data_IF_450679697535
#
_entry.id   IF_450679697535
#
_cell.length_a   1.000
_cell.length_b   1.000
_cell.length_c   1.000
_cell.angle_alpha   90.00
_cell.angle_beta   90.00
_cell.angle_gamma   90.00
#
_symmetry.space_group_name_H-M   'P 1'
#
loop_
_entity.id
_entity.type
_entity.pdbx_description
1 polymer ?
#
# COMPACT_ATOMS: atom_id res chain seq x y z
N UNK A 1 4.76 -41.03 -3.66
CA UNK A 1 5.09 -40.84 -2.37
C UNK A 1 4.73 -39.25 -2.41
N UNK A 2 4.06 -38.92 -1.37
CA UNK A 2 3.84 -37.53 -1.19
C UNK A 2 4.82 -36.16 -0.80
N UNK A 3 5.00 -35.66 -1.47
CA UNK A 3 5.97 -34.49 -1.15
C UNK A 3 5.70 -33.99 0.57
N UNK A 4 6.29 -34.19 1.11
CA UNK A 4 7.04 -33.24 2.38
C UNK A 4 7.05 -31.76 1.87
N UNK A 5 5.59 -31.28 1.92
CA UNK A 5 5.57 -29.66 2.11
C UNK A 5 6.66 -29.20 3.80
N UNK A 6 7.72 -29.00 3.09
CA UNK A 6 8.77 -28.54 4.47
C UNK A 6 8.18 -26.99 4.50
N UNK A 7 8.12 -27.14 5.58
CA UNK A 7 7.27 -25.44 6.48
C UNK A 7 8.58 -24.66 6.58
N UNK A 8 9.82 -23.89 5.95
CA UNK A 8 10.31 -22.57 6.12
C UNK A 8 9.53 -21.91 5.19
N UNK A 9 9.01 -20.45 5.99
CA UNK A 9 9.66 -19.36 5.21
C UNK A 9 10.29 -19.01 4.50
N UNK A 10 10.23 -18.87 2.90
CA UNK A 10 11.91 -18.62 2.67
C UNK A 10 12.35 -17.25 3.00
N UNK A 11 13.12 -16.85 2.26
CA UNK A 11 14.34 -15.78 2.98
C UNK A 11 13.72 -14.37 3.30
N UNK A 12 13.39 -13.29 4.32
CA UNK A 12 12.81 -12.30 4.55
C UNK A 12 12.58 -11.65 3.21
N UNK A 13 13.16 -11.62 2.26
CA UNK A 13 12.79 -11.17 1.06
C UNK A 13 12.33 -11.62 -0.29
N UNK A 14 12.30 -12.83 0.34
CA UNK A 14 11.16 -13.87 -0.76
C UNK A 14 9.67 -13.71 0.27
N UNK A 15 9.74 -13.65 1.42
CA UNK A 15 8.60 -13.21 1.45
C UNK A 15 7.68 -11.96 1.27
N UNK A 16 8.61 -11.01 1.56
CA UNK A 16 8.06 -9.21 0.79
C UNK A 16 7.58 -9.85 -0.17
N UNK A 17 8.46 -10.21 -1.42
CA UNK A 17 8.18 -10.22 -2.92
C UNK A 17 7.10 -10.84 -2.81
N UNK A 18 6.85 -12.17 -2.53
CA UNK A 18 5.33 -12.94 -2.80
C UNK A 18 4.26 -12.23 -2.24
N UNK A 19 4.58 -11.37 -0.45
CA UNK A 19 3.21 -10.68 -0.32
C UNK A 19 2.61 -9.57 -0.90
N UNK A 20 4.43 -8.75 -1.93
CA UNK A 20 3.78 -7.49 -2.51
C UNK A 20 3.56 -8.17 -3.87
N UNK A 21 3.93 -9.22 -4.16
CA UNK A 21 3.10 -9.45 -5.23
C UNK A 21 1.61 -9.97 -4.97
N UNK A 22 0.98 -10.44 -4.40
CA UNK A 22 -0.28 -10.75 -3.89
C UNK A 22 -1.08 -9.88 -3.91
N UNK A 23 0.08 -7.96 -3.41
CA UNK A 23 -1.12 -7.34 -2.98
C UNK A 23 -1.13 -6.58 -4.68
N UNK A 24 0.01 -6.75 -5.81
CA UNK A 24 -0.14 -6.24 -6.90
C UNK A 24 -1.66 -6.98 -7.59
N UNK A 25 -1.79 -8.40 -7.19
CA UNK A 25 -2.84 -8.97 -8.04
C UNK A 25 -3.90 -9.09 -7.05
N UNK A 26 -4.39 -7.98 -6.09
CA UNK A 26 -5.49 -7.52 -5.20
C UNK A 26 -6.08 -9.55 -4.67
N UNK A 27 -5.10 -9.99 -4.16
CA UNK A 27 -5.17 -11.73 -4.13
C UNK A 27 -5.27 -11.28 -2.51
N UNK A 28 -5.78 -11.06 -1.75
CA UNK A 28 -6.46 -10.78 0.03
C UNK A 28 -6.09 -12.25 0.68
N UNK A 29 -6.55 -13.07 0.22
CA UNK A 29 -6.56 -14.54 0.37
C UNK A 29 -5.05 -15.32 0.52
N UNK A 30 -4.04 -14.91 -0.94
CA UNK A 30 -2.69 -15.14 -0.66
C UNK A 30 -1.51 -14.10 0.49
N UNK A 31 -2.52 -12.92 0.68
CA UNK A 31 -1.41 -12.05 1.45
C UNK A 31 -2.07 -12.48 2.98
N UNK A 32 -3.31 -13.10 3.46
CA UNK A 32 -4.02 -13.51 4.65
C UNK A 32 -3.04 -14.66 5.17
N UNK A 33 -2.51 -15.73 4.10
CA UNK A 33 -2.27 -17.46 4.02
C UNK A 33 -0.65 -16.85 4.35
N UNK A 34 -0.16 -15.69 3.38
CA UNK A 34 1.12 -15.45 4.13
C UNK A 34 1.72 -15.22 5.44
N UNK A 35 0.68 -13.98 6.15
CA UNK A 35 0.61 -13.06 7.03
C UNK A 35 0.23 -13.99 8.43
N UNK A 36 -0.53 -15.41 8.13
CA UNK A 36 -0.61 -16.28 9.24
C UNK A 36 0.15 -16.94 9.43
N UNK A 37 1.40 -17.32 8.84
CA UNK A 37 2.90 -18.22 8.99
C UNK A 37 3.87 -17.05 9.59
N UNK A 38 3.68 -15.68 9.47
CA UNK A 38 4.82 -14.83 10.47
C UNK A 38 3.78 -14.38 11.82
N UNK A 39 4.64 -14.36 12.30
CA UNK A 39 4.63 -13.44 14.03
C UNK A 39 3.66 -12.04 14.06
N UNK A 40 2.89 -12.25 14.87
CA UNK A 40 2.02 -10.92 15.11
C UNK A 40 2.61 -9.34 14.63
N UNK A 41 3.77 -9.91 15.71
CA UNK A 41 4.13 -8.78 16.72
C UNK A 41 5.37 -8.35 15.11
N UNK A 42 5.55 -8.80 14.53
CA UNK A 42 6.36 -8.81 12.93
C UNK A 42 5.59 -8.61 11.24
N UNK A 43 4.05 -8.75 11.94
CA UNK A 43 3.33 -8.38 10.90
C UNK A 43 3.69 -6.53 10.37
N UNK A 44 3.61 -5.86 10.80
CA UNK A 44 3.38 -4.58 10.54
C UNK A 44 5.15 -4.00 10.19
N UNK A 45 5.87 -4.55 10.69
CA UNK A 45 7.60 -4.47 10.15
C UNK A 45 7.43 -4.75 8.96
N UNK A 46 7.12 -6.19 8.52
CA UNK A 46 7.14 -6.65 7.58
C UNK A 46 6.72 -6.01 6.37
N UNK A 47 5.62 -5.58 6.80
CA UNK A 47 4.90 -5.01 6.17
C UNK A 47 4.98 -3.38 5.09
N UNK A 48 5.74 -2.67 5.82
CA UNK A 48 6.20 -1.58 5.99
C UNK A 48 8.09 -1.61 4.76
N UNK A 49 8.31 -2.98 4.88
CA UNK A 49 9.24 -3.11 3.75
C UNK A 49 9.10 -3.07 2.68
N UNK A 50 9.81 -2.91 1.60
CA UNK A 50 10.23 -2.64 0.10
C UNK A 50 10.11 -4.18 -0.74
N UNK A 51 9.87 -4.51 -1.47
CA UNK A 51 10.40 -5.40 -2.50
C UNK A 51 11.25 -5.13 -3.08
N UNK A 52 11.83 -6.43 -4.15
CA UNK A 52 12.78 -5.53 -4.47
C UNK A 52 12.39 -4.68 -6.30
N UNK A 53 11.66 -4.31 -6.02
CA UNK A 53 10.95 -3.36 -7.43
C UNK A 53 11.33 -1.28 -6.56
N UNK A 54 11.13 -1.72 -5.01
CA UNK A 54 10.99 -0.61 -4.49
C UNK A 54 9.32 -0.63 -4.00
N UNK A 55 8.74 -1.24 -3.71
CA UNK A 55 6.80 -1.12 -3.57
C UNK A 55 6.83 -2.14 -2.29
N UNK A 56 6.01 -1.27 -1.13
CA UNK A 56 6.06 -1.78 -0.19
C UNK A 56 3.97 -2.66 -0.68
N UNK A 57 3.82 -3.76 0.17
CA UNK A 57 2.41 -3.64 0.29
C UNK A 57 1.42 -3.46 0.21
N UNK A 58 1.28 -1.61 0.84
CA UNK A 58 0.37 -0.96 0.79
C UNK A 58 0.14 -0.01 -0.35
N UNK A 59 1.24 -0.09 -0.98
CA UNK A 59 1.92 0.66 -2.33
C UNK A 59 1.35 -0.05 -3.23
N UNK A 60 1.90 -1.24 -3.31
CA UNK A 60 0.88 -2.37 -4.57
C UNK A 60 -0.12 -2.48 -4.46
N UNK A 61 -0.96 -2.38 -3.09
CA UNK A 61 -2.57 -2.84 -3.38
C UNK A 61 -3.08 -1.11 -3.66
N UNK A 62 -2.50 -0.26 -3.41
CA UNK A 62 -3.47 1.09 -3.92
C UNK A 62 -3.02 1.36 -5.12
N UNK A 63 -1.63 1.31 -5.65
CA UNK A 63 -1.78 0.76 -7.81
C UNK A 63 -2.92 0.42 -7.90
N UNK A 64 -3.22 -1.10 -7.48
CA UNK A 64 -3.99 -1.71 -7.98
C UNK A 64 -5.69 -1.10 -7.48
N UNK A 65 -5.75 -0.32 -6.77
CA UNK A 65 -7.33 0.32 -6.59
C UNK A 65 -7.81 -0.87 -5.66
N UNK A 66 -7.38 -1.72 -4.88
CA UNK A 66 -8.16 -2.64 -4.57
C UNK A 66 -8.07 -2.29 -2.72
N UNK A 67 -9.10 -1.50 -2.72
CA UNK A 67 -10.05 -1.01 -1.48
C UNK A 67 -10.31 -1.94 -0.57
N UNK A 68 -10.59 -2.80 -0.97
CA UNK A 68 -10.97 -3.48 0.04
C UNK A 68 -9.74 -4.98 1.16
N UNK A 69 -8.55 -4.69 0.61
CA UNK A 69 -7.12 -5.28 0.38
C UNK A 69 -6.37 -4.20 1.17
N UNK A 70 -6.35 -2.79 1.03
CA UNK A 70 -5.90 -1.63 1.76
C UNK A 70 -6.60 -1.30 2.72
N UNK A 71 -8.08 -1.25 3.25
CA UNK A 71 -8.61 -1.92 4.39
C UNK A 71 -8.11 -2.67 5.48
N UNK A 72 -7.76 -3.98 4.49
CA UNK A 72 -7.46 -5.09 5.42
C UNK A 72 -5.97 -4.42 6.12
N UNK A 73 -4.52 -4.01 5.33
CA UNK A 73 -3.60 -3.79 5.45
C UNK A 73 -3.66 -2.84 6.76
N UNK A 74 -4.24 -1.87 6.50
CA UNK A 74 -4.24 -0.56 7.69
C UNK A 74 -4.82 -0.81 8.58
N UNK A 75 -5.92 -1.76 8.88
CA UNK A 75 -6.09 -2.80 9.94
C UNK A 75 -4.57 -3.47 10.94
N UNK A 76 -3.98 -3.66 10.43
CA UNK A 76 -2.54 -4.56 10.49
C UNK A 76 -1.78 -3.59 11.65
N UNK A 77 -1.92 -3.92 13.14
CA UNK A 77 -0.87 -2.96 14.26
C UNK A 77 0.65 -2.71 13.20
N UNK A 78 1.58 -1.48 13.13
CA UNK A 78 2.54 -1.30 12.84
C UNK A 78 2.66 -1.15 11.71
N UNK A 79 1.48 -1.09 10.59
CA UNK A 79 1.57 -0.97 9.41
C UNK A 79 1.96 0.48 9.34
N UNK A 80 3.00 1.07 8.82
CA UNK A 80 3.04 2.63 8.50
C UNK A 80 2.55 2.97 7.16
N UNK A 81 1.05 3.96 6.77
CA UNK A 81 0.71 3.94 5.78
C UNK A 81 1.21 4.99 4.74
N UNK A 82 2.61 5.89 5.00
CA UNK A 82 3.20 6.69 4.49
C UNK A 82 4.35 6.40 4.09
N UNK A 83 4.75 4.94 4.22
CA UNK A 83 5.81 4.48 3.51
C UNK A 83 5.68 4.53 1.82
N UNK A 84 6.43 5.80 1.41
CA UNK A 84 7.02 5.60 0.01
C UNK A 84 7.82 5.17 -1.01
N UNK A 85 7.21 4.74 -2.20
CA UNK A 85 8.36 4.01 -3.30
C UNK A 85 9.47 4.33 -3.15
N UNK A 86 10.68 3.24 -3.22
CA UNK A 86 12.16 3.64 -3.67
C UNK A 86 12.52 4.48 -4.85
N UNK A 87 11.51 4.14 -6.26
CA UNK A 87 12.02 5.04 -7.28
C UNK A 87 11.19 6.44 -7.75
N UNK A 88 10.20 6.69 -7.09
CA UNK A 88 9.28 7.65 -7.46
C UNK A 88 8.89 8.61 -6.16
N UNK A 89 9.12 7.91 -4.94
CA UNK A 89 8.62 8.41 -3.28
C UNK A 89 7.50 8.30 -3.99
N UNK A 90 5.87 8.11 -4.41
CA UNK A 90 5.16 7.51 -3.75
C UNK A 90 4.72 7.06 -2.77
N UNK A 91 3.76 7.66 -1.86
CA UNK A 91 3.01 7.04 -0.87
C UNK A 91 1.61 6.11 -1.40
N UNK A 92 1.35 5.39 -0.80
CA UNK A 92 0.55 5.08 -0.98
C UNK A 92 -1.03 5.80 -1.87
N UNK A 93 -1.30 6.51 -1.07
CA UNK A 93 -2.09 7.84 -1.49
C UNK A 93 -2.03 8.12 -2.80
N UNK A 94 -0.83 8.97 -2.66
CA UNK A 94 -0.26 9.29 -3.98
C UNK A 94 -0.44 8.51 -5.52
N UNK A 95 -0.15 6.72 -4.75
CA UNK A 95 -0.05 6.04 -6.28
C UNK A 95 -1.63 5.88 -6.50
N UNK A 96 -2.41 5.97 -5.40
CA UNK A 96 -4.09 5.83 -5.38
C UNK A 96 -4.55 6.76 -6.36
N UNK A 97 -4.26 7.94 -5.89
CA UNK A 97 -4.72 9.42 -6.99
C UNK A 97 -4.00 9.33 -8.31
N UNK A 98 -2.91 9.34 -8.54
CA UNK A 98 -2.61 9.29 -9.85
C UNK A 98 -2.73 8.17 -10.48
N UNK A 99 -3.54 7.41 -10.57
CA UNK A 99 -4.27 6.49 -11.22
C UNK A 99 -5.77 6.25 -10.93
N UNK A 100 -6.20 7.27 -10.68
CA UNK A 100 -7.83 7.42 -10.36
C UNK A 100 -8.61 6.72 -9.55
N UNK A 101 -8.31 5.86 -8.23
CA UNK A 101 -8.87 4.93 -7.46
C UNK A 101 -9.54 5.71 -6.62
N UNK A 102 -10.60 6.27 -6.69
CA UNK A 102 -11.59 7.23 -5.88
C UNK A 102 -11.71 6.51 -4.46
N UNK A 103 -12.37 5.35 -4.49
CA UNK A 103 -12.70 4.44 -3.41
C UNK A 103 -11.46 4.35 -2.64
N UNK A 104 -10.43 3.91 -3.04
CA UNK A 104 -8.94 3.49 -2.43
C UNK A 104 -8.60 4.84 -1.87
N UNK A 105 -8.80 6.10 -2.46
CA UNK A 105 -8.09 7.61 -1.68
C UNK A 105 -9.34 7.79 -0.50
N UNK A 106 -10.44 7.37 -1.05
CA UNK A 106 -11.39 7.72 0.06
C UNK A 106 -11.04 6.94 1.53
N UNK A 107 -10.81 5.54 1.18
CA UNK A 107 -10.28 4.79 2.33
C UNK A 107 -9.35 5.48 3.19
N UNK A 108 -8.03 5.50 2.00
CA UNK A 108 -6.70 6.23 2.57
C UNK A 108 -6.82 7.66 3.49
N UNK A 109 -7.86 8.46 2.56
CA UNK A 109 -8.17 9.93 3.64
C UNK A 109 -8.93 10.20 4.10
N UNK A 110 -9.23 8.61 4.66
CA UNK A 110 -10.51 8.61 6.65
C UNK A 110 -9.38 8.36 7.34
N UNK A 111 -8.20 7.64 7.25
CA UNK A 111 -7.16 6.82 8.16
C UNK A 111 -6.89 7.90 8.82
N UNK A 112 -6.63 8.69 10.30
CA UNK A 112 -6.16 9.53 10.56
C UNK A 112 -4.48 9.19 10.47
N UNK A 113 -4.19 8.35 10.34
CA UNK A 113 -2.54 7.83 10.13
C UNK A 113 -2.07 8.62 8.92
N UNK A 114 -2.73 8.83 7.87
CA UNK A 114 -2.40 9.39 6.76
C UNK A 114 -2.32 10.32 6.59
N UNK A 115 -1.08 10.53 6.11
CA UNK A 115 -0.23 12.19 5.61
C UNK A 115 -1.05 12.84 4.54
N UNK A 116 -1.36 13.57 4.13
CA UNK A 116 -2.11 13.96 2.80
C UNK A 116 -0.98 14.93 1.94
N UNK A 117 -0.02 15.27 2.65
CA UNK A 117 0.63 16.83 2.24
C UNK A 117 2.56 16.28 2.16
N UNK A 118 2.19 14.57 2.24
CA UNK A 118 3.51 13.86 1.52
C UNK A 118 4.07 14.56 -0.11
N UNK A 119 5.33 14.64 -0.21
CA UNK A 119 5.59 14.92 -1.51
C UNK A 119 6.69 14.05 -1.63
N UNK A 120 6.12 13.71 -3.22
CA UNK A 120 7.03 12.68 -4.33
C UNK A 120 8.33 13.20 -4.81
N UNK A 121 8.85 12.49 -5.75
CA UNK A 121 10.44 12.59 -6.21
C UNK A 121 10.42 14.13 -7.08
N UNK A 122 9.15 14.48 -7.49
CA UNK A 122 8.48 15.63 -7.85
C UNK A 122 8.43 16.69 -7.63
N UNK A 123 8.06 16.55 -5.95
CA UNK A 123 7.79 17.43 -5.33
C UNK A 123 6.14 17.88 -5.28
N UNK A 124 5.77 17.28 -5.94
CA UNK A 124 3.99 16.83 -6.04
C UNK A 124 3.47 16.14 -4.85
N UNK A 125 2.33 16.97 -4.00
CA UNK A 125 1.10 15.91 -3.38
C UNK A 125 0.56 14.88 -3.77
N UNK A 126 -0.06 14.18 -3.12
CA UNK A 126 -1.42 13.11 -3.84
C UNK A 126 -2.57 14.12 -4.34
N UNK A 127 -2.84 15.13 -4.07
CA UNK A 127 -3.69 16.05 -4.93
C UNK A 127 -3.41 16.60 -6.18
N UNK A 128 -1.92 16.88 -6.06
CA UNK A 128 -1.20 17.86 -7.17
C UNK A 128 -1.06 16.42 -8.50
N UNK A 129 -0.70 15.05 -7.83
CA UNK A 129 -0.54 13.89 -8.42
C UNK A 129 -1.97 13.69 -9.66
N UNK A 130 -3.04 13.90 -8.77
CA UNK A 130 -4.39 13.64 -8.91
C UNK A 130 -4.68 14.47 -10.70
N UNK A 131 -4.50 15.87 -9.77
CA UNK A 131 -4.94 17.21 -11.00
C UNK A 131 -3.87 16.94 -12.45
N UNK A 132 -2.65 16.58 -11.96
CA UNK A 132 -1.55 16.30 -13.16
C UNK A 132 -2.25 15.30 -14.06
N UNK A 133 -2.51 13.77 -13.42
CA UNK A 133 -3.22 12.35 -14.10
C UNK A 133 -4.91 12.87 -14.28
N UNK A 134 -5.30 14.39 -14.35
CA UNK A 134 -6.49 14.81 -14.88
C UNK A 134 -7.65 13.58 -14.10
N UNK A 135 -7.63 13.30 -12.70
CA UNK A 135 -8.49 13.23 -12.05
C UNK A 135 -8.93 13.71 -10.70
N UNK A 136 -9.39 15.56 -11.23
CA UNK A 136 -9.49 16.29 -10.25
C UNK A 136 -10.94 16.14 -9.28
N UNK A 137 -11.73 15.12 -9.15
CA UNK A 137 -12.75 14.84 -8.10
C UNK A 137 -11.59 13.91 -7.32
N UNK A 138 -10.69 13.23 -7.47
CA UNK A 138 -10.02 13.01 -6.07
C UNK A 138 -9.01 14.09 -5.75
N UNK A 139 -8.75 14.87 -6.43
CA UNK A 139 -7.51 16.34 -5.83
C UNK A 139 -8.75 17.00 -4.74
N UNK A 140 -10.29 17.16 -5.54
CA UNK A 140 -11.07 18.13 -4.75
C UNK A 140 -11.53 17.38 -3.63
N UNK A 141 -11.41 15.77 -3.26
CA UNK A 141 -11.65 15.22 -2.28
C UNK A 141 -10.49 15.17 -1.42
N UNK A 142 -8.92 14.89 -1.70
CA UNK A 142 -8.09 15.38 -0.65
C UNK A 142 -8.10 16.79 -0.50
N UNK A 143 -8.09 17.81 -0.96
CA UNK A 143 -7.66 19.19 -0.45
C UNK A 143 -8.95 19.77 0.71
N UNK A 144 -10.23 18.43 0.31
CA UNK A 144 -11.65 18.90 1.21
C UNK A 144 -11.08 18.79 2.56
N UNK A 145 -10.34 17.48 2.72
CA UNK A 145 -9.97 17.38 3.92
C UNK A 145 -9.17 17.92 4.76
N UNK A 146 -8.29 18.75 4.11
CA UNK A 146 -7.14 19.59 4.93
C UNK A 146 -7.73 20.88 5.19
N UNK A 147 -9.20 21.33 4.85
CA UNK A 147 -9.64 22.43 4.67
C UNK A 147 -10.20 22.48 6.11
N UNK A 148 -10.55 23.08 7.30
CA UNK A 148 -10.53 23.42 8.27
C UNK A 148 -11.96 23.20 8.67
#
# INVERSE_FOLDING_TARGET
>A
MKPTRNGSLGAPEEIISELVEHCRKGHKWGVTAILRKVNEQARGPLLNQRDHFGDTALTAAAAGGYDSLVKYLLKIPGVNPNVTTERTGFTPLIMAAAKGHANTVDTLIEEPTVELEIRDANGMTAAEEAEYSNHLDISDAITSKLSP
#
